data_IF_448543037459
#
_entry.id   IF_448543037459
#
_cell.length_a   1.000
_cell.length_b   1.000
_cell.length_c   1.000
_cell.angle_alpha   90.00
_cell.angle_beta   90.00
_cell.angle_gamma   90.00
#
_symmetry.space_group_name_H-M   'P 1'
#
loop_
_entity.id
_entity.type
_entity.pdbx_description
1 polymer ?
#
# COMPACT_ATOMS: atom_id res chain seq x y z
N UNK A 1 -3.95 -12.18 8.16
CA UNK A 1 -3.11 -11.77 7.15
C UNK A 1 -2.10 -12.68 6.82
N UNK A 2 -1.90 -13.24 5.34
CA UNK A 2 -0.45 -13.90 5.24
C UNK A 2 0.60 -13.32 5.57
N UNK A 3 1.90 -14.02 5.87
CA UNK A 3 3.21 -13.21 6.11
C UNK A 3 3.73 -12.96 4.96
N UNK A 4 4.55 -11.65 5.08
CA UNK A 4 5.37 -10.64 3.87
C UNK A 4 6.78 -12.02 3.11
N UNK A 5 6.97 -12.14 2.51
CA UNK A 5 7.99 -13.20 2.07
C UNK A 5 9.47 -12.19 2.67
N UNK A 6 9.98 -13.31 3.15
CA UNK A 6 11.75 -13.14 3.09
C UNK A 6 11.94 -12.39 1.36
N UNK A 7 13.04 -11.50 1.99
CA UNK A 7 13.83 -10.93 0.98
C UNK A 7 15.00 -11.63 0.38
N UNK A 8 15.65 -11.90 -0.85
CA UNK A 8 16.47 -12.14 -1.62
C UNK A 8 17.86 -12.60 -0.06
N UNK A 9 17.92 -11.38 0.37
CA UNK A 9 19.15 -11.54 1.09
C UNK A 9 18.72 -12.84 2.35
N UNK A 10 17.75 -12.47 3.14
CA UNK A 10 16.31 -13.41 3.86
C UNK A 10 16.48 -14.89 3.83
N UNK A 11 16.51 -15.24 1.72
CA UNK A 11 16.57 -16.41 1.18
C UNK A 11 17.91 -17.03 1.34
N UNK A 12 18.71 -16.46 1.30
CA UNK A 12 20.06 -16.88 1.28
C UNK A 12 20.22 -17.15 2.79
N UNK A 13 20.20 -16.24 3.76
CA UNK A 13 20.44 -16.06 5.07
C UNK A 13 19.62 -17.75 5.56
N UNK A 14 18.27 -18.14 5.12
CA UNK A 14 17.99 -19.07 5.86
C UNK A 14 18.72 -20.22 5.31
N UNK A 15 19.39 -20.27 3.97
CA UNK A 15 19.80 -21.33 3.30
C UNK A 15 20.98 -21.53 4.13
N UNK A 16 22.15 -20.17 4.76
CA UNK A 16 23.40 -20.61 5.14
C UNK A 16 22.96 -21.14 6.60
N UNK A 17 21.89 -20.47 7.16
CA UNK A 17 21.76 -20.93 8.39
C UNK A 17 21.16 -22.47 8.45
N UNK A 18 20.43 -23.07 7.45
CA UNK A 18 20.41 -24.67 7.43
C UNK A 18 21.49 -25.40 6.84
N UNK A 19 22.54 -25.04 6.47
CA UNK A 19 23.67 -25.10 5.98
C UNK A 19 24.55 -25.78 7.61
N UNK A 20 24.42 -24.59 7.65
CA UNK A 20 25.21 -24.01 9.57
C UNK A 20 25.24 -25.69 10.50
N UNK A 21 23.27 -26.11 10.76
CA UNK A 21 22.69 -26.84 11.46
C UNK A 21 23.27 -28.47 10.71
N UNK A 22 23.23 -28.26 9.70
CA UNK A 22 23.51 -29.49 9.19
C UNK A 22 24.91 -30.16 9.14
N UNK A 23 25.50 -29.26 9.28
CA UNK A 23 26.88 -29.30 10.20
C UNK A 23 27.44 -29.72 11.58
N UNK A 24 26.34 -29.49 11.89
CA UNK A 24 26.39 -29.91 13.38
C UNK A 24 27.07 -29.08 14.37
N UNK A 25 26.80 -27.61 13.82
CA UNK A 25 27.49 -26.56 14.90
C UNK A 25 26.33 -25.92 15.20
N UNK A 26 27.05 -25.05 16.56
CA UNK A 26 25.54 -24.15 17.36
C UNK A 26 25.06 -22.59 16.23
N UNK A 27 24.55 -22.56 15.94
CA UNK A 27 23.61 -21.20 15.45
C UNK A 27 23.73 -19.90 16.22
N UNK A 28 24.80 -19.44 16.47
CA UNK A 28 24.79 -18.16 16.95
C UNK A 28 24.75 -16.55 15.62
N UNK A 29 23.09 -16.49 15.84
CA UNK A 29 22.55 -15.57 15.12
C UNK A 29 23.22 -14.28 14.46
N UNK A 30 23.92 -13.53 15.48
CA UNK A 30 24.77 -12.51 15.07
C UNK A 30 25.91 -12.67 14.51
N UNK A 31 26.76 -13.61 14.98
CA UNK A 31 27.65 -14.28 13.96
C UNK A 31 27.70 -14.54 12.92
N UNK A 32 26.73 -15.44 12.50
CA UNK A 32 26.13 -16.28 11.13
C UNK A 32 25.76 -15.04 10.37
N UNK A 33 25.08 -13.68 10.58
CA UNK A 33 24.70 -12.53 10.24
C UNK A 33 26.06 -12.01 9.39
N UNK A 34 27.05 -11.98 9.98
CA UNK A 34 28.49 -11.39 9.16
C UNK A 34 28.97 -12.60 8.59
N UNK A 35 28.95 -13.46 8.72
CA UNK A 35 29.84 -14.62 7.44
C UNK A 35 28.74 -14.17 6.14
N UNK A 36 27.40 -14.75 6.62
CA UNK A 36 25.95 -14.77 5.45
C UNK A 36 26.22 -13.34 4.90
N UNK A 37 26.13 -12.07 5.03
CA UNK A 37 26.65 -10.98 4.65
C UNK A 37 28.29 -10.78 3.85
N UNK A 38 29.14 -11.17 4.19
CA UNK A 38 30.44 -11.68 3.69
C UNK A 38 29.95 -12.24 2.45
N UNK A 39 29.38 -13.58 2.23
CA UNK A 39 29.60 -14.97 1.48
C UNK A 39 28.41 -13.86 0.41
N UNK A 40 27.53 -13.29 0.56
CA UNK A 40 26.66 -12.59 -0.04
C UNK A 40 27.11 -11.60 -0.74
N UNK A 41 27.67 -10.55 -0.30
CA UNK A 41 28.98 -9.43 -0.92
C UNK A 41 29.41 -10.19 -2.27
N UNK A 42 30.20 -11.75 -1.83
CA UNK A 42 31.19 -12.20 -3.29
C UNK A 42 29.93 -12.68 -4.05
N UNK A 43 29.06 -13.00 -3.83
CA UNK A 43 27.93 -13.70 -5.01
C UNK A 43 28.20 -12.97 -5.86
N UNK A 44 28.19 -13.66 -7.43
CA UNK A 44 28.33 -12.54 -8.88
C UNK A 44 26.73 -12.51 -8.83
N UNK A 45 26.27 -11.40 -9.62
CA UNK A 45 24.49 -11.02 -9.63
C UNK A 45 24.18 -12.50 -10.49
N UNK A 46 24.45 -13.16 -11.11
CA UNK A 46 24.20 -14.24 -11.60
C UNK A 46 23.02 -15.17 -10.31
N UNK A 47 24.31 -15.47 -9.33
CA UNK A 47 23.88 -16.40 -8.19
C UNK A 47 22.37 -15.21 -7.41
N UNK A 48 22.83 -13.99 -7.12
CA UNK A 48 22.01 -12.94 -6.70
C UNK A 48 20.46 -13.16 -7.54
N UNK A 49 20.47 -13.22 -8.88
CA UNK A 49 19.35 -13.24 -9.39
C UNK A 49 18.37 -14.29 -9.12
N UNK A 50 18.91 -15.18 -8.86
CA UNK A 50 18.43 -16.45 -8.47
C UNK A 50 17.64 -16.53 -7.22
N UNK A 51 17.86 -15.78 -6.09
CA UNK A 51 17.19 -15.51 -5.21
C UNK A 51 16.77 -14.15 -5.08
N UNK A 52 16.85 -13.57 -5.94
CA UNK A 52 15.69 -12.15 -6.54
C UNK A 52 14.64 -12.72 -7.30
N UNK A 53 14.66 -13.51 -8.08
CA UNK A 53 13.59 -14.56 -9.07
C UNK A 53 12.77 -15.24 -7.50
N UNK A 54 13.33 -16.22 -6.95
CA UNK A 54 12.52 -16.65 -5.65
C UNK A 54 11.46 -15.66 -4.98
N UNK A 55 12.36 -14.29 -4.71
CA UNK A 55 11.75 -13.58 -4.09
C UNK A 55 10.54 -12.49 -4.78
N UNK A 56 10.72 -12.87 -5.95
CA UNK A 56 10.04 -11.94 -6.91
C UNK A 56 8.30 -12.69 -6.98
N UNK A 57 8.33 -14.39 -6.83
CA UNK A 57 7.78 -15.44 -7.08
C UNK A 57 6.91 -15.34 -5.92
N UNK A 58 7.46 -15.51 -4.77
CA UNK A 58 6.91 -15.64 -3.38
C UNK A 58 6.54 -14.38 -3.00
N UNK A 59 6.38 -12.97 -3.36
CA UNK A 59 5.90 -12.18 -3.75
C UNK A 59 4.61 -12.04 -4.64
N UNK A 60 4.75 -12.34 -5.45
CA UNK A 60 3.15 -12.85 -6.55
C UNK A 60 2.11 -13.51 -5.47
N UNK A 61 2.98 -14.33 -5.34
CA UNK A 61 2.16 -15.11 -4.17
C UNK A 61 1.37 -14.93 -3.30
N UNK A 62 2.10 -14.18 -2.35
CA UNK A 62 1.66 -13.26 -1.53
C UNK A 62 0.93 -12.23 -1.51
N UNK A 63 1.02 -11.66 -2.57
CA UNK A 63 0.13 -10.38 -3.40
C UNK A 63 -1.69 -11.10 -3.44
N UNK A 64 -1.57 -12.04 -4.39
CA UNK A 64 -2.19 -12.59 -4.39
C UNK A 64 -3.35 -13.37 -3.00
N UNK A 65 -2.44 -14.39 -2.61
CA UNK A 65 -3.01 -14.62 -0.95
C UNK A 65 -3.72 -13.41 -0.34
N UNK A 66 -2.76 -11.99 -0.20
CA UNK A 66 -3.59 -11.33 0.47
C UNK A 66 -4.59 -10.32 -0.51
N UNK A 67 -4.74 -10.49 -1.80
CA UNK A 67 -5.69 -9.95 -2.27
C UNK A 67 -7.29 -11.14 -2.04
N UNK A 68 -6.93 -12.47 -2.31
CA UNK A 68 -8.11 -12.98 -1.62
C UNK A 68 -8.16 -12.82 -0.21
N UNK A 69 -7.58 -12.83 0.59
CA UNK A 69 -7.71 -12.66 2.17
C UNK A 69 -8.57 -11.29 2.63
N UNK A 70 -8.28 -10.39 1.41
CA UNK A 70 -9.05 -9.08 2.03
C UNK A 70 -10.45 -8.68 1.13
N UNK A 71 -10.58 -10.12 0.48
CA UNK A 71 -12.04 -9.97 -0.62
C UNK A 71 -12.96 -10.60 0.65
N UNK A 72 -12.36 -11.83 1.48
CA UNK A 72 -13.40 -12.86 2.22
C UNK A 72 -13.29 -11.65 3.84
N UNK A 73 -12.48 -10.77 4.21
CA UNK A 73 -13.05 -10.26 5.41
C UNK A 73 -14.08 -9.33 5.43
N UNK A 74 -14.98 -9.53 6.41
CA UNK A 74 -16.10 -8.88 6.63
C UNK A 74 -15.95 -7.12 6.92
N UNK A 75 -16.60 -6.58 6.87
CA UNK A 75 -16.35 -4.83 7.65
C UNK A 75 -16.09 -5.05 8.91
N UNK A 76 -16.11 -5.96 9.61
CA UNK A 76 -16.35 -6.05 10.93
C UNK A 76 -15.17 -6.28 11.42
N UNK A 77 -14.44 -7.26 10.44
CA UNK A 77 -12.87 -7.83 10.41
C UNK A 77 -12.34 -6.84 10.69
N UNK A 78 -12.20 -6.08 9.18
CA UNK A 78 -11.32 -5.13 9.31
C UNK A 78 -11.11 -3.79 10.39
N UNK A 79 -12.81 -3.45 10.83
CA UNK A 79 -12.55 -2.66 12.24
C UNK A 79 -11.66 -3.53 13.04
N UNK A 80 -11.98 -4.34 13.25
CA UNK A 80 -11.27 -5.16 14.62
C UNK A 80 -9.57 -5.10 14.50
N UNK A 81 -9.54 -5.56 13.17
CA UNK A 81 -7.99 -5.51 12.47
C UNK A 81 -6.80 -4.12 12.52
N UNK A 82 -8.21 -3.12 11.98
CA UNK A 82 -7.68 -1.42 12.27
C UNK A 82 -7.80 -1.25 13.11
N UNK A 83 -8.13 -1.16 14.40
CA UNK A 83 -8.54 -1.03 15.50
C UNK A 83 -6.92 -1.48 16.42
N UNK A 84 -6.59 -2.85 15.82
CA UNK A 84 -5.67 -3.22 16.77
C UNK A 84 -4.13 -3.13 16.03
N UNK A 85 -4.07 -2.33 14.84
CA UNK A 85 -2.71 -1.86 13.84
C UNK A 85 -2.97 -0.41 14.92
N UNK A 86 -3.47 0.63 14.93
CA UNK A 86 -3.87 1.28 15.48
C UNK A 86 -3.54 1.35 17.11
N UNK A 87 -3.80 0.58 17.90
CA UNK A 87 -3.33 0.89 19.40
C UNK A 87 -1.65 0.08 19.31
N UNK A 88 -1.34 -0.62 18.20
CA UNK A 88 0.40 -1.01 17.70
C UNK A 88 1.21 0.01 18.12
N UNK A 89 0.53 1.02 17.29
CA UNK A 89 1.23 2.38 16.43
C UNK A 89 1.08 3.48 17.74
N UNK A 90 0.28 3.38 18.29
CA UNK A 90 -0.04 4.53 19.93
C UNK A 90 0.51 4.13 20.60
N UNK A 91 0.89 2.57 21.29
CA UNK A 91 1.95 2.02 21.70
C UNK A 91 3.43 2.63 21.86
N UNK A 92 3.69 3.26 20.43
CA UNK A 92 5.01 3.32 19.36
C UNK A 92 5.31 2.26 19.07
N UNK A 93 4.67 0.89 19.17
CA UNK A 93 5.31 0.05 18.10
C UNK A 93 5.23 0.15 16.84
N UNK A 94 6.29 -0.28 15.53
CA UNK A 94 6.26 -0.11 14.18
C UNK A 94 4.81 -1.03 13.62
N UNK A 95 4.04 -0.54 13.54
CA UNK A 95 2.65 -0.16 12.76
C UNK A 95 2.31 -0.51 12.25
N UNK A 96 1.55 -1.75 11.05
CA UNK A 96 1.36 -1.51 10.12
C UNK A 96 0.18 -0.16 9.40
N UNK A 97 0.02 -0.35 8.62
CA UNK A 97 -0.76 0.58 7.75
C UNK A 97 -2.69 -0.08 7.98
N UNK A 98 -3.15 0.99 7.92
CA UNK A 98 -5.04 0.09 8.22
C UNK A 98 -4.63 -0.54 6.77
N UNK A 99 -5.73 -1.15 6.73
CA UNK A 99 -6.15 -2.07 5.74
C UNK A 99 -7.43 -1.51 5.13
N UNK A 100 -7.41 -1.33 3.45
CA UNK A 100 -8.56 -1.09 2.84
C UNK A 100 -9.66 -2.39 2.44
N UNK A 101 -10.75 -2.19 2.89
CA UNK A 101 -11.69 -2.71 2.03
C UNK A 101 -12.03 -2.50 1.16
N UNK A 102 -11.76 -3.69 0.05
CA UNK A 102 -11.67 -3.77 -1.81
C UNK A 102 -12.87 -3.61 -1.62
N UNK A 103 -13.93 -4.30 -1.00
CA UNK A 103 -15.48 -3.99 -1.37
C UNK A 103 -16.05 -3.08 -1.23
N UNK A 104 -15.49 -2.18 0.00
CA UNK A 104 -16.23 -0.69 0.60
C UNK A 104 -16.53 0.47 -1.10
N UNK A 105 -17.69 0.60 -0.90
CA UNK A 105 -17.60 2.07 -1.58
C UNK A 105 -16.66 2.79 -1.40
N UNK A 106 -16.43 3.66 -2.71
CA UNK A 106 -14.90 4.86 -2.59
C UNK A 106 -15.33 6.08 -2.46
N UNK A 107 -14.60 6.82 -1.35
CA UNK A 107 -14.71 7.93 -1.31
C UNK A 107 -14.97 9.03 -2.23
N UNK A 108 -15.83 9.85 -2.98
CA UNK A 108 -16.45 10.63 -4.21
C UNK A 108 -14.83 11.75 -3.68
N UNK A 109 -14.43 12.18 -5.28
CA UNK A 109 -13.39 13.17 -5.21
C UNK A 109 -14.36 14.20 -4.68
N UNK A 110 -12.94 15.36 -4.24
CA UNK A 110 -13.72 16.81 -3.63
C UNK A 110 -13.93 17.94 -4.68
N UNK A 111 -14.60 18.82 -4.46
CA UNK A 111 -14.90 19.92 -5.45
C UNK A 111 -13.38 20.43 -5.98
N UNK A 112 -11.92 20.61 -5.11
CA UNK A 112 -11.05 20.66 -5.24
C UNK A 112 -10.01 19.82 -6.93
N UNK A 113 -10.57 18.35 -6.19
CA UNK A 113 -9.71 16.84 -6.93
C UNK A 113 -10.46 17.02 -8.14
N UNK A 114 -11.87 17.22 -8.41
CA UNK A 114 -13.19 17.25 -9.89
C UNK A 114 -12.30 18.62 -10.88
N UNK A 115 -12.12 19.74 -9.95
CA UNK A 115 -11.92 20.86 -11.08
C UNK A 115 -10.27 20.13 -11.37
N UNK A 116 -9.66 19.84 -10.60
CA UNK A 116 -7.75 19.45 -10.67
C UNK A 116 -7.88 18.35 -11.90
N UNK A 117 -9.07 17.32 -11.51
CA UNK A 117 -9.22 16.47 -13.15
C UNK A 117 -9.03 16.89 -14.21
N UNK A 118 -10.50 17.68 -14.38
CA UNK A 118 -10.97 18.46 -15.40
C UNK A 118 -9.96 19.39 -15.97
N UNK A 119 -8.91 20.54 -15.43
CA UNK A 119 -7.90 21.13 -15.75
C UNK A 119 -7.30 19.80 -16.74
N UNK A 120 -6.72 18.76 -15.88
CA UNK A 120 -5.41 17.97 -16.45
C UNK A 120 -6.29 17.05 -17.94
N UNK A 121 -7.50 16.92 -17.54
CA UNK A 121 -7.79 16.10 -19.23
C UNK A 121 -8.28 17.58 -20.20
N UNK A 122 -7.93 18.57 -20.07
CA UNK A 122 -8.31 19.77 -20.83
C UNK A 122 -6.56 19.83 -21.34
N UNK A 123 -5.35 19.19 -20.74
CA UNK A 123 -4.06 19.28 -20.84
C UNK A 123 -3.99 20.79 -20.64
N UNK A 124 -4.02 21.75 -20.16
CA UNK A 124 -4.14 23.36 -19.65
C UNK A 124 -2.44 23.23 -18.76
N UNK A 125 -1.91 22.32 -18.23
CA UNK A 125 -0.84 22.36 -17.44
C UNK A 125 0.28 21.22 -17.85
N UNK A 126 0.10 20.53 -19.06
CA UNK A 126 0.52 18.80 -19.35
C UNK A 126 2.21 19.43 -19.58
N UNK A 127 2.25 20.34 -20.03
CA UNK A 127 4.02 20.65 -20.81
C UNK A 127 4.90 21.42 -19.06
N UNK A 128 4.36 21.08 -17.72
CA UNK A 128 4.77 21.10 -16.79
C UNK A 128 5.09 19.98 -16.15
N UNK A 129 6.22 20.28 -15.15
CA UNK A 129 6.74 18.63 -13.99
C UNK A 129 5.39 18.94 -13.60
N UNK A 130 4.68 17.08 -13.00
CA UNK A 130 3.70 16.86 -12.08
C UNK A 130 3.76 17.89 -10.72
N UNK A 131 4.70 18.23 -9.98
CA UNK A 131 4.81 19.16 -8.99
C UNK A 131 4.33 20.70 -9.27
N UNK A 132 4.96 20.98 -10.58
CA UNK A 132 4.33 22.63 -10.83
C UNK A 132 2.65 22.45 -11.28
N UNK A 133 2.33 21.26 -12.37
CA UNK A 133 1.02 21.20 -12.29
C UNK A 133 0.16 21.18 -11.26
N UNK A 134 0.60 20.53 -9.89
CA UNK A 134 -0.02 20.64 -9.08
C UNK A 134 -0.67 21.81 -8.34
N UNK A 135 0.77 22.93 -8.76
CA UNK A 135 0.91 24.05 -7.92
C UNK A 135 0.24 25.07 -9.02
N UNK A 136 0.58 24.79 -10.12
CA UNK A 136 -0.82 25.66 -10.82
C UNK A 136 -2.11 25.61 -10.97
N UNK A 137 -2.42 23.97 -10.98
CA UNK A 137 -3.66 23.94 -10.47
C UNK A 137 -4.28 24.45 -9.35
N UNK A 138 -3.91 24.31 -8.17
CA UNK A 138 -4.30 25.13 -6.96
C UNK A 138 -4.25 26.59 -6.94
N UNK A 139 -3.56 27.00 -7.97
CA UNK A 139 -3.43 28.74 -7.85
C UNK A 139 -4.54 29.02 -8.62
N UNK A 140 -4.77 28.52 -10.13
CA UNK A 140 -5.96 28.36 -10.92
C UNK A 140 -7.42 28.44 -10.00
N UNK A 141 -7.56 27.13 -9.03
CA UNK A 141 -8.29 26.89 -8.20
C UNK A 141 -8.95 27.86 -7.41
N UNK A 142 -7.52 28.80 -6.59
CA UNK A 142 -8.06 30.03 -5.89
C UNK A 142 -8.43 31.25 -6.20
N UNK A 143 -8.19 31.48 -7.59
CA UNK A 143 -8.29 32.69 -8.42
C UNK A 143 -9.80 32.16 -9.36
N UNK A 144 -10.10 30.78 -9.48
CA UNK A 144 -11.45 30.46 -9.71
C UNK A 144 -12.50 31.35 -9.47
N UNK A 145 -13.96 32.00 -9.95
CA UNK A 145 -15.24 32.54 -10.07
C UNK A 145 -15.63 31.71 -9.10
N UNK A 146 -16.69 32.48 -8.06
CA UNK A 146 -17.48 32.03 -7.28
C UNK A 146 -18.47 30.81 -7.95
N UNK A 147 -18.56 31.34 -8.86
CA UNK A 147 -19.97 30.19 -9.89
C UNK A 147 -19.04 29.04 -10.56
N UNK A 148 -17.88 28.92 -10.51
CA UNK A 148 -17.69 27.97 -11.27
C UNK A 148 -16.80 27.00 -9.83
N UNK A 149 -16.68 27.55 -8.91
CA UNK A 149 -16.02 27.32 -7.36
C UNK A 149 -17.56 26.30 -7.42
N UNK A 150 -19.22 27.27 -6.63
CA UNK A 150 -20.37 26.75 -6.48
C UNK A 150 -20.39 25.35 -7.13
N UNK A 151 -20.53 24.82 -8.97
CA UNK A 151 -20.65 23.93 -9.86
C UNK A 151 -19.89 22.73 -9.04
N UNK A 152 -18.68 23.26 -9.07
CA UNK A 152 -17.58 21.78 -8.52
C UNK A 152 -18.36 21.71 -6.68
N UNK A 153 -18.20 22.44 -5.98
CA UNK A 153 -19.26 21.86 -4.78
C UNK A 153 -20.68 20.95 -4.72
N UNK A 154 -21.27 21.46 -5.90
CA UNK A 154 -22.42 21.04 -5.80
C UNK A 154 -22.36 19.57 -6.68
N UNK A 155 -21.93 18.74 -7.60
CA UNK A 155 -21.35 18.06 -7.99
C UNK A 155 -20.49 17.43 -7.20
N UNK A 156 -19.78 17.41 -6.10
CA UNK A 156 -18.97 17.11 -4.76
C UNK A 156 -20.36 16.45 -3.52
N UNK A 157 -20.68 17.29 -3.43
CA UNK A 157 -22.06 16.77 -2.66
C UNK A 157 -23.05 15.83 -3.06
N UNK A 158 -23.33 16.39 -3.90
CA UNK A 158 -24.09 15.04 -4.82
C UNK A 158 -23.86 13.52 -4.65
N UNK A 159 -22.40 14.04 -5.01
CA UNK A 159 -21.35 12.11 -5.13
C UNK A 159 -21.12 11.60 -3.67
N UNK A 160 -21.36 12.76 -2.81
CA UNK A 160 -20.84 12.69 -1.35
C UNK A 160 -22.35 11.83 -0.49
N UNK A 161 -23.47 12.70 -1.31
CA UNK A 161 -24.81 11.91 -1.04
C UNK A 161 -24.66 10.52 -1.14
N UNK A 162 -24.97 10.43 -2.41
CA UNK A 162 -24.93 9.02 -2.89
C UNK A 162 -23.95 8.14 -2.18
N UNK A 163 -22.72 8.63 -2.29
CA UNK A 163 -21.32 8.25 -1.19
C UNK A 163 -21.81 7.41 -0.24
N UNK A 164 -22.80 8.25 0.88
CA UNK A 164 -23.64 8.05 2.16
C UNK A 164 -23.96 7.09 2.16
N UNK A 165 -25.38 7.20 1.30
CA UNK A 165 -26.29 6.09 1.17
C UNK A 165 -25.75 4.57 0.75
N UNK A 166 -24.93 4.59 -0.56
CA UNK A 166 -24.26 3.31 -1.14
C UNK A 166 -23.48 2.93 0.01
N UNK A 167 -22.30 3.63 0.92
CA UNK A 167 -22.14 2.87 2.35
C UNK A 167 -22.85 2.21 3.40
N UNK A 168 -24.00 3.39 3.64
CA UNK A 168 -24.85 2.54 4.69
C UNK A 168 -25.36 1.46 4.24
N UNK A 169 -25.98 1.62 2.66
CA UNK A 169 -26.31 -0.19 2.46
C UNK A 169 -25.06 -1.22 2.20
N UNK A 170 -24.09 -0.75 2.08
CA UNK A 170 -22.61 -1.75 2.16
C UNK A 170 -22.72 -2.15 3.80
N UNK A 171 -22.64 -1.48 4.69
CA UNK A 171 -22.44 -2.01 6.25
C UNK A 171 -24.21 -2.68 6.31
N UNK A 172 -25.04 -2.28 5.96
CA UNK A 172 -26.40 -3.21 6.19
C UNK A 172 -26.09 -4.53 5.77
N UNK A 173 -25.65 -4.77 4.26
CA UNK A 173 -25.60 -6.00 3.78
C UNK A 173 -24.64 -6.83 4.38
N UNK A 174 -23.75 -6.54 5.34
CA UNK A 174 -22.33 -7.21 5.47
C UNK A 174 -22.20 -6.73 6.93
N UNK A 175 -23.03 -6.97 8.13
CA UNK A 175 -23.08 -6.96 9.41
C UNK A 175 -21.96 -7.40 9.98
#
# INVERSE_FOLDING_TARGET
>A
MPKRPSTAWGLFFVEHLDKVRASGKAVVPTVETVVASAQWKQLSDAQKQVYKDKYNANLIEFKKNTSKRLEELTPEEFKIENARRQALRAAGKRGLPSLKDPNAPKRPLSSFFRFAQDQRKEGKFASLPIKEQAKAIAESWSKAPEHEKSRYTELARDANEKYKAERAAYLAANP
#
